data_IF_845717867263
#
_entry.id   IF_845717867263
#
_cell.length_a   1.000
_cell.length_b   1.000
_cell.length_c   1.000
_cell.angle_alpha   90.00
_cell.angle_beta   90.00
_cell.angle_gamma   90.00
#
_symmetry.space_group_name_H-M   'P 1'
#
loop_
_entity.id
_entity.type
_entity.pdbx_description
1 polymer ?
#
# COMPACT_ATOMS: atom_id res chain seq x y z
N UNK A 1 57.02 68.31 32.47
CA UNK A 1 57.09 66.60 33.02
C UNK A 1 55.96 66.04 34.05
N UNK A 2 55.11 64.94 33.42
CA UNK A 2 54.50 64.39 33.66
C UNK A 2 53.04 64.58 33.87
N UNK A 3 51.74 63.51 33.76
CA UNK A 3 51.99 62.25 32.94
C UNK A 3 50.40 61.94 32.75
N UNK A 4 49.85 61.04 31.82
CA UNK A 4 48.56 61.00 31.77
C UNK A 4 47.68 60.24 32.24
N UNK A 5 46.28 60.02 31.90
CA UNK A 5 45.48 58.81 32.33
C UNK A 5 44.13 59.10 31.81
N UNK A 6 43.75 59.45 30.53
CA UNK A 6 42.51 58.78 29.36
C UNK A 6 41.89 57.78 29.85
N UNK A 7 40.92 57.06 30.28
CA UNK A 7 40.55 55.87 30.09
C UNK A 7 39.56 55.68 29.46
N UNK A 8 40.12 55.29 28.16
CA UNK A 8 38.98 54.32 27.33
C UNK A 8 37.96 53.24 27.96
N UNK A 9 36.79 53.68 28.08
CA UNK A 9 36.01 52.24 28.34
C UNK A 9 36.04 51.56 26.95
N UNK A 10 36.27 50.30 26.41
CA UNK A 10 35.92 49.67 25.59
C UNK A 10 34.91 48.89 25.57
N UNK A 11 33.53 49.31 25.20
CA UNK A 11 31.92 48.17 25.48
C UNK A 11 32.20 47.19 24.66
N UNK A 12 32.53 45.64 25.53
CA UNK A 12 32.53 44.47 24.72
C UNK A 12 31.20 44.25 24.23
N UNK A 13 30.72 44.44 23.12
CA UNK A 13 29.20 44.09 22.54
C UNK A 13 29.05 42.68 22.02
N UNK A 14 29.20 41.71 23.15
CA UNK A 14 28.70 40.18 22.62
C UNK A 14 27.44 40.26 22.52
N UNK A 15 28.09 40.00 21.12
CA UNK A 15 26.57 39.68 19.96
C UNK A 15 26.64 37.87 20.36
N UNK A 16 25.04 38.25 21.37
CA UNK A 16 24.59 36.59 21.74
C UNK A 16 24.11 36.08 20.45
N UNK A 17 24.64 34.51 20.11
CA UNK A 17 24.42 34.07 19.07
C UNK A 17 23.32 33.09 19.75
N UNK A 18 22.40 33.43 19.13
CA UNK A 18 20.87 32.38 19.51
C UNK A 18 20.97 31.21 18.75
N UNK A 19 21.41 30.15 19.35
CA UNK A 19 21.17 29.16 18.47
C UNK A 19 20.15 28.82 18.30
N UNK A 20 19.42 28.90 16.66
CA UNK A 20 18.20 28.64 16.02
C UNK A 20 18.21 26.94 16.51
N UNK A 21 17.38 26.58 17.18
CA UNK A 21 16.96 25.52 17.58
C UNK A 21 16.29 24.90 16.04
N UNK A 22 16.90 23.90 15.20
CA UNK A 22 16.44 23.50 14.17
C UNK A 22 15.49 22.64 14.73
N UNK A 23 14.22 22.64 14.32
CA UNK A 23 13.13 22.19 15.16
C UNK A 23 12.93 20.66 13.65
N UNK A 24 13.76 19.72 13.87
CA UNK A 24 13.78 18.38 12.92
C UNK A 24 12.60 18.46 12.48
N UNK A 25 11.89 18.56 11.28
CA UNK A 25 10.80 18.47 10.64
C UNK A 25 10.38 16.87 11.20
N UNK A 26 9.32 16.69 11.73
CA UNK A 26 9.10 15.08 11.94
C UNK A 26 8.92 14.24 10.62
N UNK A 27 9.38 13.58 10.16
CA UNK A 27 9.24 12.57 9.01
C UNK A 27 7.77 12.53 8.36
N UNK A 28 6.99 12.78 7.59
CA UNK A 28 5.64 12.43 7.01
C UNK A 28 5.30 10.83 6.39
N UNK A 29 6.69 10.44 6.62
CA UNK A 29 6.70 8.96 5.96
C UNK A 29 7.28 8.25 6.91
N UNK A 30 7.12 6.57 6.69
CA UNK A 30 8.71 5.92 7.10
C UNK A 30 9.20 5.21 6.42
N UNK A 31 10.26 4.58 6.87
CA UNK A 31 11.40 4.13 6.18
C UNK A 31 11.72 3.19 6.19
N UNK A 32 11.91 1.70 6.61
CA UNK A 32 12.66 0.53 6.64
C UNK A 32 13.41 0.02 5.40
N UNK A 33 14.75 0.36 5.84
CA UNK A 33 15.96 -0.05 5.23
C UNK A 33 15.61 -1.68 5.02
N UNK A 34 15.89 -2.22 3.92
CA UNK A 34 16.19 -3.50 3.50
C UNK A 34 17.18 -4.09 4.40
N UNK A 35 17.10 -5.40 5.02
CA UNK A 35 17.87 -6.52 5.72
C UNK A 35 18.82 -7.30 4.24
N UNK A 36 19.57 -7.99 4.68
CA UNK A 36 19.96 -8.83 3.41
C UNK A 36 19.38 -10.01 2.96
N UNK A 37 18.87 -10.28 1.47
CA UNK A 37 17.65 -11.56 1.28
C UNK A 37 17.48 -11.11 -0.45
N UNK A 38 16.69 -11.51 -0.94
CA UNK A 38 16.17 -11.22 -2.19
C UNK A 38 15.96 -10.44 -2.71
N UNK A 39 15.29 -9.76 -2.14
CA UNK A 39 15.35 -8.39 -2.33
C UNK A 39 15.98 -6.77 -2.42
N UNK A 40 17.37 -7.43 -1.67
CA UNK A 40 18.20 -6.16 -1.31
C UNK A 40 18.69 -4.85 -2.89
N UNK A 41 18.99 -4.26 -2.68
CA UNK A 41 18.83 -3.16 -3.41
C UNK A 41 18.13 -2.87 -4.66
N UNK A 42 16.41 -3.72 -4.01
CA UNK A 42 15.14 -2.99 -5.07
C UNK A 42 14.42 -2.08 -3.89
N UNK A 43 13.97 -0.84 -4.06
CA UNK A 43 12.86 -0.07 -3.65
C UNK A 43 11.11 -0.60 -3.75
N UNK A 44 10.19 -0.70 -2.69
CA UNK A 44 9.36 -0.45 -2.38
C UNK A 44 8.53 0.83 -2.22
N UNK A 45 7.54 1.52 -2.86
CA UNK A 45 6.92 2.45 -2.52
C UNK A 45 5.27 2.01 -2.14
N UNK A 46 5.17 2.14 -0.86
CA UNK A 46 3.70 1.39 -0.33
C UNK A 46 2.93 2.70 -0.14
N UNK A 47 1.94 3.21 -0.74
CA UNK A 47 0.87 4.01 -0.88
C UNK A 47 -0.07 3.94 -0.17
N UNK A 48 -0.70 4.58 1.53
CA UNK A 48 -1.57 4.00 1.75
C UNK A 48 -2.62 5.60 1.83
N UNK A 49 -3.56 5.03 2.11
CA UNK A 49 -4.90 6.69 1.94
C UNK A 49 -6.38 6.03 2.00
N UNK A 50 -6.49 5.17 2.64
CA UNK A 50 -7.98 4.66 2.75
C UNK A 50 -8.49 4.53 4.15
N UNK A 51 -9.62 5.33 4.16
CA UNK A 51 -10.29 5.72 5.29
C UNK A 51 -11.33 4.85 5.79
N UNK A 52 -11.34 3.13 5.10
CA UNK A 52 -12.25 2.67 5.67
C UNK A 52 -11.52 1.17 6.09
N UNK A 53 -10.37 0.21 5.51
CA UNK A 53 -9.76 -0.59 5.75
C UNK A 53 -8.13 -0.50 6.11
N UNK A 54 -7.87 0.43 6.39
CA UNK A 54 -7.17 0.80 7.89
C UNK A 54 -5.81 0.41 6.80
N UNK A 55 -5.47 0.79 5.75
CA UNK A 55 -4.03 0.87 4.68
C UNK A 55 -3.19 1.58 5.83
N UNK A 56 -3.57 2.69 6.43
CA UNK A 56 -2.20 3.28 7.39
C UNK A 56 -1.43 2.14 8.35
N UNK A 57 -2.48 1.06 8.84
CA UNK A 57 -1.96 -0.11 9.77
C UNK A 57 -1.19 -1.32 9.06
N UNK A 58 -2.12 -1.46 7.63
CA UNK A 58 -1.82 -2.78 6.71
C UNK A 58 -0.07 -2.32 6.11
N UNK A 59 0.09 -1.61 5.54
CA UNK A 59 1.34 -1.32 4.63
C UNK A 59 2.57 -1.13 5.21
N UNK A 60 1.91 -0.36 6.90
CA UNK A 60 3.48 -0.49 7.94
C UNK A 60 3.86 -1.67 7.93
N UNK A 61 3.22 -3.05 8.18
CA UNK A 61 3.23 -4.47 9.02
C UNK A 61 3.74 -5.00 6.81
N UNK A 62 3.13 -4.79 6.39
CA UNK A 62 3.63 -5.61 4.79
C UNK A 62 5.25 -5.13 4.48
N UNK A 63 5.00 -3.32 4.93
CA UNK A 63 6.44 -3.35 4.48
C UNK A 63 7.74 -3.70 5.55
N UNK A 64 7.44 -3.63 6.43
CA UNK A 64 8.37 -4.52 7.69
C UNK A 64 8.61 -5.93 7.05
N UNK A 65 7.35 -6.56 6.94
CA UNK A 65 7.68 -8.11 6.60
C UNK A 65 8.69 -7.77 5.16
N UNK A 66 8.29 -7.14 4.23
CA UNK A 66 9.07 -7.16 3.27
C UNK A 66 10.66 -6.48 3.35
N UNK A 67 10.49 -5.74 4.20
CA UNK A 67 12.33 -5.29 4.76
C UNK A 67 12.79 -6.48 5.73
N UNK A 68 12.59 -6.76 6.90
CA UNK A 68 13.06 -8.06 7.68
C UNK A 68 13.24 -9.39 7.33
N UNK A 69 12.60 -9.55 6.03
CA UNK A 69 12.16 -10.94 5.48
C UNK A 69 12.93 -11.04 4.47
N UNK A 70 12.96 -9.94 3.75
CA UNK A 70 13.43 -10.15 2.31
C UNK A 70 14.38 -9.39 1.45
N UNK A 71 14.57 -8.01 2.59
CA UNK A 71 15.52 -7.61 1.88
C UNK A 71 15.67 -6.37 1.33
N UNK A 72 14.13 -6.00 0.83
CA UNK A 72 13.50 -5.06 0.32
C UNK A 72 13.73 -3.40 0.98
N UNK A 73 14.07 -2.23 0.37
CA UNK A 73 14.09 -1.10 1.02
C UNK A 73 12.75 -0.87 0.80
N UNK A 74 12.20 -0.19 1.85
CA UNK A 74 10.44 0.31 2.17
C UNK A 74 9.96 1.50 2.56
N UNK A 75 9.49 2.01 1.60
CA UNK A 75 8.78 3.60 2.21
C UNK A 75 7.13 3.42 2.38
N UNK A 76 7.08 3.76 3.26
CA UNK A 76 5.34 3.93 3.40
C UNK A 76 5.37 5.21 3.61
N UNK A 77 4.51 5.76 2.76
CA UNK A 77 3.49 7.25 2.80
C UNK A 77 2.10 6.86 3.21
N UNK A 78 1.59 8.07 3.90
CA UNK A 78 0.10 8.65 4.51
C UNK A 78 -0.60 9.22 3.57
N UNK A 79 -2.09 9.15 4.14
CA UNK A 79 -2.69 10.44 3.67
C UNK A 79 -2.37 11.52 5.17
N UNK A 80 -1.90 12.53 5.52
CA UNK A 80 -1.25 13.34 6.47
C UNK A 80 -2.26 14.80 6.51
N UNK A 81 -2.76 15.06 7.71
CA UNK A 81 -3.08 16.19 7.60
C UNK A 81 -2.03 17.43 8.01
N UNK A 82 -2.20 17.90 6.94
CA UNK A 82 -0.90 19.68 6.78
C UNK A 82 -0.87 20.16 7.58
N UNK A 83 -1.66 20.34 8.72
CA UNK A 83 -1.69 21.47 9.47
C UNK A 83 -1.12 20.53 11.38
N UNK A 84 -1.15 19.55 11.23
CA UNK A 84 -0.59 18.67 12.46
C UNK A 84 0.06 17.81 12.50
N UNK A 85 0.76 17.32 10.88
CA UNK A 85 1.35 16.05 10.53
C UNK A 85 1.15 14.88 11.14
N UNK A 86 -0.09 14.51 11.77
CA UNK A 86 -0.93 13.38 11.98
C UNK A 86 -1.22 12.41 10.75
N UNK A 87 -1.05 10.90 11.10
CA UNK A 87 -2.21 10.08 9.88
C UNK A 87 -3.08 10.32 10.24
N UNK A 88 -3.51 11.33 9.23
CA UNK A 88 -5.38 11.28 8.69
C UNK A 88 -5.52 10.32 7.45
N UNK A 89 -6.37 9.32 7.34
CA UNK A 89 -6.81 8.66 5.97
C UNK A 89 -8.05 9.49 5.72
N UNK A 90 -8.91 10.12 6.68
CA UNK A 90 -10.06 11.31 6.27
C UNK A 90 -9.40 12.48 4.92
N UNK A 91 -8.39 12.36 4.93
CA UNK A 91 -7.48 13.57 4.56
C UNK A 91 -7.32 13.29 2.83
N UNK A 92 -7.88 13.39 2.37
CA UNK A 92 -8.23 12.71 0.60
C UNK A 92 -7.19 13.83 -0.36
N UNK A 93 -6.70 15.18 0.17
CA UNK A 93 -5.73 15.89 -0.67
C UNK A 93 -4.36 15.43 -0.08
N UNK A 94 -4.08 14.75 0.47
CA UNK A 94 -2.46 15.63 0.70
C UNK A 94 -1.61 13.53 1.03
N UNK A 95 -0.63 13.42 0.33
CA UNK A 95 0.20 12.01 0.62
C UNK A 95 1.46 12.96 0.04
N UNK A 96 2.22 13.44 1.22
CA UNK A 96 3.44 13.89 1.04
C UNK A 96 4.46 12.91 1.03
N UNK A 97 5.69 12.79 0.04
CA UNK A 97 6.93 11.72 -0.30
C UNK A 97 6.45 11.09 -1.81
N UNK A 98 5.86 11.18 -2.23
CA UNK A 98 5.00 10.39 -3.65
C UNK A 98 6.52 10.91 -4.96
N UNK A 99 7.31 12.02 -4.23
CA UNK A 99 8.67 12.07 -5.10
C UNK A 99 9.16 11.03 -5.16
N UNK A 100 9.26 10.03 -3.96
CA UNK A 100 10.44 8.87 -4.03
C UNK A 100 9.67 7.68 -5.04
N UNK A 101 8.84 7.85 -5.72
CA UNK A 101 8.24 7.18 -6.77
C UNK A 101 8.95 6.92 -8.17
N UNK A 102 9.69 8.00 -8.24
CA UNK A 102 10.81 8.38 -9.00
C UNK A 102 11.77 7.13 -8.90
N UNK A 103 12.57 6.48 -7.53
CA UNK A 103 13.28 5.67 -7.62
C UNK A 103 12.61 4.21 -7.20
N UNK A 104 11.56 4.29 -7.05
CA UNK A 104 11.05 2.94 -6.70
C UNK A 104 11.12 2.04 -7.70
N UNK A 105 11.24 0.46 -7.52
CA UNK A 105 11.26 -0.39 -8.23
C UNK A 105 9.73 -0.89 -8.13
N UNK A 106 8.84 -0.93 -7.20
CA UNK A 106 7.50 -1.28 -7.29
C UNK A 106 7.01 -0.66 -6.54
N UNK A 107 5.30 -0.57 -6.77
CA UNK A 107 4.66 0.66 -6.24
C UNK A 107 3.27 -0.49 -5.64
N UNK A 108 3.20 -0.18 -4.12
CA UNK A 108 2.11 -0.88 -3.81
C UNK A 108 1.09 0.36 -3.42
N UNK A 109 -0.35 0.03 -3.54
CA UNK A 109 -1.20 1.34 -3.61
C UNK A 109 -2.45 0.61 -2.66
N UNK A 110 -3.01 1.31 -1.70
CA UNK A 110 -4.19 1.26 -0.53
C UNK A 110 -4.53 2.15 -0.72
N UNK A 111 -5.02 2.71 -1.42
CA UNK A 111 -5.81 4.62 -1.58
C UNK A 111 -7.54 4.06 -1.63
N UNK A 112 -7.58 4.89 -1.38
CA UNK A 112 -10.06 5.34 -1.76
C UNK A 112 -9.65 6.70 -2.02
N UNK A 113 -10.45 6.95 -3.24
CA UNK A 113 -11.29 8.17 -3.36
C UNK A 113 -10.24 9.09 -3.17
N UNK A 114 -9.23 8.97 -3.26
CA UNK A 114 -7.87 10.43 -2.86
C UNK A 114 -7.96 11.35 -4.10
N UNK A 115 -8.38 12.82 -3.63
CA UNK A 115 -8.37 13.41 -4.37
C UNK A 115 -7.20 14.46 -4.53
N UNK A 116 -6.04 14.17 -4.78
CA UNK A 116 -4.82 14.85 -4.79
C UNK A 116 -4.12 15.74 -5.93
N UNK A 117 -3.87 16.78 -5.43
CA UNK A 117 -3.41 18.08 -6.38
C UNK A 117 -2.49 18.16 -7.35
N UNK A 118 -2.79 18.44 -8.75
CA UNK A 118 -1.58 18.38 -9.71
C UNK A 118 0.08 18.00 -9.11
N UNK A 119 0.69 18.40 -8.31
CA UNK A 119 2.31 18.40 -7.84
C UNK A 119 2.17 16.81 -7.25
N UNK A 120 1.41 16.64 -6.62
CA UNK A 120 1.48 14.80 -6.08
C UNK A 120 1.28 14.24 -7.07
N UNK A 121 -0.51 14.36 -8.26
CA UNK A 121 -0.55 13.18 -8.71
C UNK A 121 0.63 13.04 -9.77
N UNK A 122 1.23 14.01 -10.16
CA UNK A 122 2.56 14.43 -11.36
C UNK A 122 3.49 12.91 -11.11
N UNK A 123 3.45 12.32 -9.98
CA UNK A 123 4.75 11.75 -9.32
C UNK A 123 3.95 10.19 -9.61
N UNK A 124 2.73 10.00 -9.12
CA UNK A 124 1.74 8.82 -10.29
C UNK A 124 1.63 8.91 -11.04
N UNK A 125 1.13 9.70 -11.81
CA UNK A 125 1.38 9.57 -13.65
C UNK A 125 2.79 9.23 -14.39
N UNK A 126 3.83 9.71 -13.55
CA UNK A 126 5.20 9.89 -14.50
C UNK A 126 5.55 8.29 -13.69
N UNK A 127 5.27 7.82 -12.69
CA UNK A 127 5.64 6.36 -12.41
C UNK A 127 4.97 5.03 -13.44
N UNK A 128 3.28 5.68 -13.60
CA UNK A 128 2.69 4.96 -14.53
C UNK A 128 2.98 4.63 -16.09
N UNK A 129 3.22 5.77 -16.45
CA UNK A 129 3.52 6.54 -18.34
C UNK A 129 5.42 5.62 -17.91
N UNK A 130 5.76 5.45 -17.18
CA UNK A 130 7.23 4.52 -17.71
C UNK A 130 7.01 2.93 -17.28
N UNK A 131 5.83 2.74 -16.91
CA UNK A 131 5.25 1.10 -17.21
C UNK A 131 5.94 0.64 -16.19
N UNK A 132 6.16 0.76 -14.23
CA UNK A 132 6.47 -0.03 -13.83
C UNK A 132 5.63 -0.42 -12.81
N UNK A 133 6.05 -1.70 -12.22
CA UNK A 133 5.04 -2.57 -11.42
C UNK A 133 4.18 -1.85 -10.49
N UNK A 134 2.82 -2.45 -10.66
CA UNK A 134 1.91 -2.22 -9.52
C UNK A 134 1.47 -3.04 -8.68
N UNK A 135 1.40 -3.09 -7.18
CA UNK A 135 0.37 -3.89 -6.81
C UNK A 135 -0.59 -3.14 -6.19
N UNK A 136 -1.74 -3.81 -6.50
CA UNK A 136 -3.49 -2.66 -6.18
C UNK A 136 -3.74 -3.74 -4.98
N UNK A 137 -3.82 -3.18 -3.66
CA UNK A 137 -4.69 -3.91 -2.59
C UNK A 137 -6.54 -2.92 -2.72
N UNK A 138 -7.43 -3.88 -1.95
CA UNK A 138 -8.39 -3.21 -1.58
C UNK A 138 -8.21 -1.59 -0.92
N UNK A 139 -8.67 -0.36 -1.09
CA UNK A 139 -9.54 -0.17 -2.54
C UNK A 139 -9.05 0.57 -3.23
N UNK A 140 -7.64 0.24 -4.06
CA UNK A 140 -7.17 0.98 -4.92
C UNK A 140 -7.89 0.85 -6.56
N UNK A 141 -9.07 -0.06 -6.36
CA UNK A 141 -9.85 -0.27 -7.15
C UNK A 141 -10.56 1.12 -7.96
N UNK A 142 -11.13 1.67 -6.38
CA UNK A 142 -11.53 3.18 -6.64
C UNK A 142 -10.59 3.92 -5.97
N UNK A 143 -9.31 4.57 -6.53
CA UNK A 143 -7.59 4.99 -5.39
C UNK A 143 -8.21 5.90 -5.60
N UNK A 144 -8.93 7.04 -6.49
CA UNK A 144 -8.79 8.24 -7.02
C UNK A 144 -10.23 8.86 -7.51
N UNK A 145 -10.63 9.65 -6.68
CA UNK A 145 -11.41 10.77 -6.97
C UNK A 145 -11.17 11.97 -7.32
N UNK A 146 -10.83 12.05 -8.31
CA UNK A 146 -9.75 13.90 -8.98
C UNK A 146 -10.88 14.91 -8.91
N UNK A 147 -11.19 15.82 -7.95
CA UNK A 147 -12.05 16.87 -8.30
C UNK A 147 -10.94 18.41 -8.72
N UNK A 148 -9.67 18.27 -7.85
CA UNK A 148 -8.54 19.50 -7.68
C UNK A 148 -7.63 19.27 -8.37
N UNK A 149 -7.77 18.12 -9.88
CA UNK A 149 -6.48 18.09 -10.62
C UNK A 149 -7.31 18.37 -11.93
N UNK A 150 -7.56 19.29 -12.83
CA UNK A 150 -8.27 19.24 -14.24
C UNK A 150 -7.15 18.00 -15.16
N UNK A 151 -5.81 18.27 -15.07
CA UNK A 151 -5.06 17.36 -16.00
C UNK A 151 -4.57 16.65 -15.52
N UNK A 152 -5.21 15.70 -14.58
CA UNK A 152 -5.06 13.79 -13.70
C UNK A 152 -6.30 13.70 -13.47
N UNK A 153 -7.50 14.64 -14.40
CA UNK A 153 -8.88 13.65 -14.01
C UNK A 153 -9.35 12.64 -14.48
N UNK A 154 -8.42 11.98 -15.90
CA UNK A 154 -8.83 10.44 -16.18
C UNK A 154 -8.37 9.57 -15.26
N UNK A 155 -7.70 9.69 -13.98
CA UNK A 155 -7.83 8.93 -12.81
C UNK A 155 -8.84 8.62 -12.06
N UNK A 156 -9.77 9.48 -11.96
CA UNK A 156 -10.96 9.18 -11.57
C UNK A 156 -11.65 7.60 -11.65
N UNK A 157 -11.70 7.14 -10.48
CA UNK A 157 -12.49 5.94 -10.89
C UNK A 157 -13.86 5.54 -11.71
N UNK A 158 -14.68 6.39 -11.82
CA UNK A 158 -15.35 6.54 -12.54
C UNK A 158 -15.60 7.74 -13.79
N UNK A 159 -14.61 7.78 -14.31
CA UNK A 159 -14.17 9.02 -15.37
C UNK A 159 -14.96 8.56 -16.47
N UNK A 160 -14.85 9.10 -17.31
CA UNK A 160 -15.63 8.97 -18.63
C UNK A 160 -14.78 9.26 -19.79
N UNK A 161 -13.11 9.41 -19.40
CA UNK A 161 -12.55 10.36 -20.47
C UNK A 161 -12.31 9.25 -21.49
N UNK A 162 -12.19 9.43 -22.55
CA UNK A 162 -12.22 8.86 -23.96
C UNK A 162 -10.65 8.14 -23.84
N UNK A 163 -10.40 6.65 -23.60
CA UNK A 163 -8.84 5.83 -23.94
C UNK A 163 -8.66 5.64 -22.43
N UNK A 164 -9.34 6.00 -21.42
CA UNK A 164 -9.26 6.05 -20.20
C UNK A 164 -10.02 5.90 -18.97
N UNK A 165 -11.29 5.21 -19.61
CA UNK A 165 -12.81 5.11 -19.20
C UNK A 165 -12.21 4.24 -17.80
N UNK A 166 -13.47 5.19 -16.83
CA UNK A 166 -13.29 4.34 -15.35
C UNK A 166 -11.84 4.16 -14.79
N UNK A 167 -11.33 4.77 -15.26
CA UNK A 167 -10.05 5.41 -14.58
C UNK A 167 -8.66 4.31 -13.61
N UNK A 168 -8.13 5.06 -12.96
CA UNK A 168 -6.79 4.12 -12.53
C UNK A 168 -7.26 2.34 -12.32
N UNK A 169 -8.53 2.14 -11.42
CA UNK A 169 -8.65 0.66 -11.22
C UNK A 169 -9.05 0.01 -12.33
N UNK A 170 -10.02 0.92 -13.23
CA UNK A 170 -10.60 -0.26 -14.68
C UNK A 170 -8.69 -0.28 -15.61
N UNK A 171 -8.41 0.79 -15.98
CA UNK A 171 -6.84 1.22 -16.73
C UNK A 171 -5.61 0.53 -16.21
N UNK A 172 -5.43 0.12 -15.04
CA UNK A 172 -4.23 -0.25 -14.69
C UNK A 172 -4.46 -1.59 -13.70
N UNK A 173 -5.67 -1.84 -13.23
CA UNK A 173 -5.34 -2.67 -11.99
C UNK A 173 -6.54 -3.69 -12.87
N UNK A 174 -7.14 -3.42 -13.83
CA UNK A 174 -8.48 -4.53 -14.81
C UNK A 174 -9.71 -4.37 -13.75
N UNK A 175 -9.86 -3.59 -13.12
CA UNK A 175 -11.64 -3.14 -12.53
C UNK A 175 -11.57 -1.78 -11.56
N UNK A 176 -12.41 -1.31 -11.83
CA UNK A 176 -12.67 -0.36 -10.99
C UNK A 176 -14.23 -1.07 -9.98
N UNK A 177 -14.47 0.35 -9.10
CA UNK A 177 -15.32 -0.15 -7.82
C UNK A 177 -16.83 -0.71 -9.32
N UNK A 178 -16.81 -1.68 -8.34
CA UNK A 178 -18.44 -2.08 -9.10
C UNK A 178 -19.57 -2.04 -7.37
N UNK A 179 -19.66 -3.27 -6.68
CA UNK A 179 -20.57 -3.12 -5.58
C UNK A 179 -19.60 -4.59 -4.91
N UNK A 180 -20.41 -4.28 -3.54
CA UNK A 180 -20.13 -5.79 -2.94
C UNK A 180 -20.68 -6.98 -3.59
N UNK A 181 -20.35 -7.92 -3.41
CA UNK A 181 -20.47 -9.30 -3.47
C UNK A 181 -20.98 -9.86 -2.67
N UNK A 182 -20.40 -9.91 -1.11
CA UNK A 182 -20.36 -10.45 0.12
C UNK A 182 -21.26 -9.29 0.63
N UNK A 183 -21.86 -9.70 2.23
CA UNK A 183 -22.85 -9.00 1.90
C UNK A 183 -21.67 -7.62 3.33
N UNK A 184 -21.34 -6.86 3.34
CA UNK A 184 -20.26 -5.85 3.92
C UNK A 184 -20.60 -5.76 5.71
N UNK A 185 -19.69 -6.30 6.21
CA UNK A 185 -19.41 -6.33 7.66
C UNK A 185 -20.00 -7.08 8.45
N UNK A 186 -20.45 -8.49 8.14
CA UNK A 186 -21.12 -9.70 8.08
C UNK A 186 -20.75 -10.87 7.14
N UNK A 187 -20.23 -10.73 6.03
CA UNK A 187 -19.96 -11.82 5.05
C UNK A 187 -18.10 -11.65 4.91
N UNK A 188 -17.34 -12.78 5.31
CA UNK A 188 -16.01 -12.69 4.59
C UNK A 188 -15.77 -13.16 3.72
N UNK A 189 -14.03 -13.40 3.19
CA UNK A 189 -13.43 -13.83 2.12
C UNK A 189 -12.88 -15.26 2.77
N UNK A 190 -12.76 -16.12 2.07
CA UNK A 190 -11.78 -17.53 2.11
C UNK A 190 -11.65 -17.51 0.23
N UNK A 191 -9.90 -17.29 0.31
CA UNK A 191 -9.62 -17.54 -1.20
C UNK A 191 -9.43 -19.09 -1.64
N UNK A 192 -9.78 -19.47 -2.32
CA UNK A 192 -10.13 -20.31 -3.27
C UNK A 192 -8.84 -20.46 -4.47
N UNK A 193 -7.83 -20.91 -4.71
CA UNK A 193 -6.83 -20.98 -5.78
C UNK A 193 -7.44 -21.07 -7.17
N UNK A 194 -7.55 -20.43 -8.17
CA UNK A 194 -8.36 -20.46 -9.38
C UNK A 194 -7.89 -21.90 -9.80
N UNK A 195 -8.01 -23.01 -10.43
CA UNK A 195 -7.58 -24.49 -10.99
C UNK A 195 -6.89 -23.97 -12.27
N UNK A 196 -6.55 -23.13 -13.15
CA UNK A 196 -6.37 -22.45 -14.31
C UNK A 196 -4.94 -21.59 -13.51
N UNK A 197 -4.61 -21.46 -11.84
CA UNK A 197 -3.79 -20.54 -11.71
C UNK A 197 -2.80 -21.67 -10.36
N UNK A 198 -2.82 -22.69 -10.34
CA UNK A 198 -2.54 -24.22 -9.49
C UNK A 198 -0.78 -24.01 -9.27
N UNK A 199 -0.47 -23.60 -10.54
CA UNK A 199 1.58 -23.62 -10.92
C UNK A 199 1.53 -22.45 -10.54
N UNK A 200 1.06 -21.24 -11.00
CA UNK A 200 1.26 -19.94 -11.06
C UNK A 200 1.86 -19.73 -9.94
N UNK A 201 3.17 -18.72 -9.91
CA UNK A 201 4.29 -18.79 -8.60
C UNK A 201 3.50 -18.03 -7.89
N UNK A 202 2.51 -16.95 -7.53
CA UNK A 202 1.89 -16.54 -6.69
C UNK A 202 1.01 -17.55 -5.55
N UNK A 203 0.58 -18.93 -6.36
CA UNK A 203 0.27 -19.96 -5.71
C UNK A 203 0.77 -20.85 -4.76
N UNK A 204 2.27 -20.50 -4.62
CA UNK A 204 2.94 -21.07 -4.08
C UNK A 204 3.06 -20.89 -2.20
N UNK A 205 3.15 -21.96 -1.53
CA UNK A 205 2.62 -22.08 -0.47
C UNK A 205 1.46 -21.85 0.49
N UNK A 206 0.65 -21.24 -0.56
CA UNK A 206 -0.41 -21.03 -0.08
C UNK A 206 -1.03 -22.34 -0.05
N UNK A 207 -1.75 -22.71 1.69
CA UNK A 207 -2.74 -23.88 1.93
C UNK A 207 -3.97 -23.37 1.66
N UNK A 208 -5.05 -24.48 1.22
CA UNK A 208 -6.33 -24.43 0.86
C UNK A 208 -7.37 -23.76 2.04
N UNK A 209 -7.55 -22.59 1.93
CA UNK A 209 -8.41 -21.87 3.02
C UNK A 209 -7.31 -20.64 4.05
N UNK A 210 -6.30 -21.07 3.49
CA UNK A 210 -5.21 -20.07 4.15
C UNK A 210 -5.49 -18.75 3.98
N UNK A 211 -5.63 -18.70 3.02
CA UNK A 211 -6.08 -16.50 2.08
C UNK A 211 -7.31 -16.17 2.82
N UNK A 212 -7.72 -15.50 3.63
CA UNK A 212 -8.82 -15.13 4.54
C UNK A 212 -8.20 -14.00 4.68
N UNK A 213 -10.02 -12.89 4.85
CA UNK A 213 -9.72 -11.94 5.54
C UNK A 213 -11.38 -11.77 6.16
N UNK A 214 -11.49 -11.08 6.93
CA UNK A 214 -12.94 -10.78 7.88
C UNK A 214 -13.43 -9.80 6.41
N UNK A 215 -12.94 -9.38 5.55
CA UNK A 215 -13.99 -8.53 4.53
C UNK A 215 -14.51 -9.29 3.46
N UNK A 216 -15.57 -8.34 2.82
CA UNK A 216 -16.65 -9.30 2.26
C UNK A 216 -15.97 -9.22 0.93
N UNK A 217 -16.50 -9.89 -0.04
CA UNK A 217 -15.81 -9.94 -1.61
C UNK A 217 -16.68 -9.18 -2.16
N UNK A 218 -15.40 -8.56 -3.19
CA UNK A 218 -16.19 -7.36 -3.99
C UNK A 218 -16.56 -8.43 -5.30
N UNK A 219 -17.77 -7.39 -6.07
CA UNK A 219 -17.96 -7.92 -7.12
C UNK A 219 -17.21 -7.38 -8.60
N UNK A 220 -16.70 -7.96 -9.50
CA UNK A 220 -16.33 -7.66 -10.69
C UNK A 220 -16.54 -7.71 -11.93
N UNK A 221 -16.59 -7.59 -13.20
CA UNK A 221 -16.93 -7.62 -14.21
C UNK A 221 -16.40 -8.83 -14.72
N UNK A 222 -17.10 -10.11 -14.97
CA UNK A 222 -16.74 -11.33 -15.95
C UNK A 222 -17.09 -10.95 -17.36
N UNK A 223 -16.00 -11.76 -18.10
CA UNK A 223 -14.63 -12.06 -17.55
C UNK A 223 -13.37 -10.49 -17.34
N UNK A 224 -12.36 -10.98 -16.56
CA UNK A 224 -12.16 -9.79 -16.56
C UNK A 224 -11.02 -9.20 -17.79
N UNK A 225 -10.45 -8.25 -18.24
CA UNK A 225 -10.58 -7.57 -19.30
C UNK A 225 -8.65 -7.42 -19.67
N UNK A 226 -8.26 -8.12 -21.38
CA UNK A 226 -7.69 -8.33 -21.44
C UNK A 226 -6.52 -9.13 -21.42
N UNK A 227 -5.63 -9.21 -20.74
CA UNK A 227 -4.39 -10.45 -20.22
C UNK A 227 -4.45 -10.65 -18.41
N UNK A 228 -6.32 -10.36 -18.71
CA UNK A 228 -6.34 -10.57 -16.43
C UNK A 228 -6.28 -12.01 -16.58
N UNK A 229 -5.43 -12.54 -15.58
CA UNK A 229 -5.25 -13.93 -14.88
C UNK A 229 -5.83 -14.23 -13.43
N UNK A 230 -7.14 -14.58 -13.18
CA UNK A 230 -7.74 -14.89 -11.77
C UNK A 230 -6.54 -16.21 -11.40
N UNK A 231 -6.29 -15.66 -10.12
CA UNK A 231 -5.24 -16.33 -9.06
C UNK A 231 -5.83 -16.77 -7.83
N UNK A 232 -6.93 -15.79 -7.16
CA UNK A 232 -7.39 -16.32 -6.19
C UNK A 232 -8.99 -15.86 -6.42
N UNK A 233 -10.16 -16.86 -6.33
CA UNK A 233 -11.41 -16.26 -6.36
C UNK A 233 -11.91 -16.79 -4.75
N UNK A 234 -13.01 -15.79 -4.82
CA UNK A 234 -13.44 -15.51 -3.39
C UNK A 234 -14.55 -16.07 -3.14
N UNK A 235 -14.47 -17.13 -1.65
CA UNK A 235 -15.67 -17.67 -1.69
C UNK A 235 -16.42 -17.10 -0.06
N UNK A 236 -17.56 -16.48 -0.17
CA UNK A 236 -18.25 -15.87 0.59
C UNK A 236 -18.87 -16.95 1.72
N UNK A 237 -18.74 -16.21 2.69
CA UNK A 237 -18.08 -17.11 3.92
C UNK A 237 -19.48 -16.20 4.81
N UNK A 238 -20.66 -17.22 5.61
CA UNK A 238 -21.48 -16.63 6.69
C UNK A 238 -21.44 -16.08 7.53
N UNK A 239 -20.29 -15.69 7.98
CA UNK A 239 -19.72 -14.72 8.81
C UNK A 239 -18.29 -14.32 8.85
N UNK A 240 -17.99 -14.17 9.88
CA UNK A 240 -16.75 -13.53 10.18
C UNK A 240 -15.24 -14.08 10.53
N UNK A 241 -15.39 -15.14 10.79
CA UNK A 241 -14.62 -16.19 11.53
C UNK A 241 -14.22 -17.06 10.21
N UNK A 242 -12.76 -17.57 9.75
CA UNK A 242 -11.85 -18.22 9.34
C UNK A 242 -12.65 -19.70 9.30
N UNK A 243 -13.39 -20.10 10.27
CA UNK A 243 -13.95 -21.64 10.04
C UNK A 243 -15.33 -21.31 9.85
N UNK A 244 -16.17 -20.44 9.79
CA UNK A 244 -17.65 -20.30 9.31
C UNK A 244 -18.06 -21.12 7.79
N UNK A 245 -19.08 -21.15 7.74
CA UNK A 245 -19.68 -22.40 6.64
C UNK A 245 -19.37 -21.34 5.60
N UNK A 246 -19.42 -21.63 4.22
CA UNK A 246 -19.18 -20.87 3.23
C UNK A 246 -21.26 -21.06 3.07
N UNK A 247 -21.43 -19.54 2.21
CA UNK A 247 -22.89 -19.01 1.91
C UNK A 247 -23.40 -20.12 0.93
N UNK A 248 -24.49 -20.54 1.02
CA UNK A 248 -25.09 -21.16 0.03
C UNK A 248 -25.67 -20.58 -1.20
N UNK A 249 -25.74 -21.15 -2.52
CA UNK A 249 -26.40 -20.39 -3.61
C UNK A 249 -25.62 -19.69 -4.84
N UNK A 250 -25.78 -18.57 -5.22
CA UNK A 250 -25.79 -17.87 -6.36
C UNK A 250 -24.21 -17.06 -6.26
N UNK A 251 -24.06 -16.64 -4.88
CA UNK A 251 -23.00 -16.10 -4.65
C UNK A 251 -21.75 -16.75 -4.73
N UNK A 252 -21.41 -17.95 -4.57
CA UNK A 252 -20.25 -18.90 -4.78
C UNK A 252 -20.00 -19.23 -6.23
N UNK A 253 -21.21 -19.04 -6.90
CA UNK A 253 -21.76 -19.95 -8.25
C UNK A 253 -21.66 -19.18 -9.64
N UNK A 254 -21.34 -18.59 -10.60
CA UNK A 254 -19.40 -18.68 -9.91
C UNK A 254 -19.00 -17.93 -8.93
N UNK A 255 -17.94 -18.08 -8.16
CA UNK A 255 -16.95 -17.12 -7.53
C UNK A 255 -16.47 -16.40 -7.93
N UNK A 256 -16.49 -15.00 -7.26
CA UNK A 256 -15.32 -13.57 -8.15
C UNK A 256 -14.21 -13.91 -7.32
N UNK A 257 -13.27 -13.76 -9.00
CA UNK A 257 -12.28 -13.16 -8.31
C UNK A 257 -11.25 -11.98 -7.31
N UNK A 258 -10.44 -12.45 -6.47
CA UNK A 258 -10.01 -11.45 -5.73
C UNK A 258 -8.76 -11.16 -5.80
N UNK A 259 -7.88 -12.18 -6.37
CA UNK A 259 -6.62 -11.89 -6.56
C UNK A 259 -6.16 -12.27 -8.03
N UNK A 260 -5.74 -11.45 -8.78
CA UNK A 260 -5.41 -11.73 -10.31
C UNK A 260 -4.15 -10.68 -11.01
N UNK A 261 -3.64 -11.10 -11.50
CA UNK A 261 -2.48 -10.66 -12.66
C UNK A 261 -2.67 -9.90 -13.95
N UNK A 262 -2.50 -9.22 -14.60
CA UNK A 262 -2.31 -8.06 -15.88
C UNK A 262 -1.05 -7.42 -16.08
N UNK A 263 -1.34 -7.01 -17.44
CA UNK A 263 -0.65 -5.97 -17.59
C UNK A 263 -1.15 -4.75 -18.31
N UNK A 264 -0.55 -3.31 -17.88
CA UNK A 264 -1.11 -2.01 -18.04
C UNK A 264 0.04 -1.44 -19.33
N UNK A 265 -0.69 -0.65 -20.30
CA UNK A 265 0.32 0.38 -20.68
C UNK A 265 0.44 1.71 -20.52
N UNK A 266 1.47 2.03 -20.50
CA UNK A 266 2.38 3.23 -19.98
C UNK A 266 2.56 3.99 -21.69
N UNK A 267 3.92 4.67 -21.29
CA UNK A 267 3.89 5.60 -22.75
C UNK A 267 4.59 5.11 -23.42
N UNK A 268 4.11 5.48 -24.69
CA UNK A 268 4.96 4.63 -26.06
C UNK A 268 4.81 2.97 -25.87
N UNK A 269 5.74 2.20 -25.88
CA UNK A 269 5.85 0.52 -25.67
C UNK A 269 5.76 0.13 -24.32
N UNK A 270 6.02 0.89 -22.83
CA UNK A 270 6.16 0.64 -22.22
C UNK A 270 4.83 -0.16 -21.36
N UNK A 271 5.27 -1.20 -21.03
CA UNK A 271 3.77 -2.34 -20.14
C UNK A 271 4.50 -2.22 -19.02
N UNK A 272 3.66 -2.79 -17.88
CA UNK A 272 3.95 -2.64 -16.07
C UNK A 272 2.94 -3.31 -15.77
N UNK A 273 3.68 -4.99 -15.07
CA UNK A 273 3.16 -5.95 -14.63
C UNK A 273 1.99 -5.16 -13.51
N UNK A 274 1.00 -6.04 -13.08
CA UNK A 274 0.22 -5.75 -11.97
C UNK A 274 -0.65 -6.88 -11.05
N UNK A 275 -0.07 -7.41 -10.15
CA UNK A 275 -1.10 -7.98 -9.08
C UNK A 275 -1.52 -7.13 -8.80
N UNK A 276 -3.07 -7.11 -9.15
CA UNK A 276 -4.42 -6.81 -8.38
C UNK A 276 -4.84 -7.86 -7.47
N UNK A 277 -5.61 -7.09 -6.15
CA UNK A 277 -6.22 -8.00 -5.21
C UNK A 277 -7.52 -6.92 -4.80
N UNK A 278 -8.61 -7.62 -4.41
CA UNK A 278 -9.49 -6.90 -3.72
C UNK A 278 -9.40 -6.95 -2.35
N UNK A 279 -8.40 -7.86 -2.35
CA UNK A 279 -7.77 -8.26 -0.61
C UNK A 279 -7.20 -6.96 0.07
N UNK A 280 -6.74 -6.97 1.32
CA UNK A 280 -5.32 -6.32 1.78
C UNK A 280 -5.82 -5.70 3.19
N UNK A 281 -7.11 -5.31 3.60
CA UNK A 281 -7.35 -4.70 4.85
C UNK A 281 -6.38 -5.20 6.18
N UNK A 282 -6.15 -4.40 6.74
CA UNK A 282 -5.15 -4.35 7.92
C UNK A 282 -5.58 -6.04 8.47
N UNK A 283 -7.16 -6.44 8.98
CA UNK A 283 -7.69 -7.08 9.64
C UNK A 283 -7.19 -9.08 8.80
N UNK A 284 -7.08 -8.51 7.04
CA UNK A 284 -6.50 -9.42 6.30
C UNK A 284 -5.56 -9.82 6.83
N UNK A 285 -4.34 -8.71 6.79
CA UNK A 285 -3.61 -9.12 7.30
C UNK A 285 -3.21 -9.83 8.26
N UNK A 286 -4.02 -10.42 9.24
CA UNK A 286 -3.65 -11.07 10.37
C UNK A 286 -3.36 -12.45 9.76
N UNK A 287 -3.84 -13.06 8.40
CA UNK A 287 -4.21 -14.62 8.27
C UNK A 287 -3.14 -14.59 7.12
N UNK A 288 -2.35 -15.39 7.40
CA UNK A 288 -0.94 -15.74 6.96
C UNK A 288 -0.90 -16.12 5.28
N UNK A 289 -1.73 -17.36 4.94
CA UNK A 289 -1.91 -17.51 3.41
C UNK A 289 -2.11 -16.12 2.68
N UNK A 290 -2.88 -14.84 3.26
CA UNK A 290 -3.14 -13.63 2.86
C UNK A 290 -1.78 -12.65 2.61
N UNK A 291 -1.02 -12.78 4.26
CA UNK A 291 0.39 -11.67 3.55
C UNK A 291 1.01 -12.73 2.60
N UNK A 292 1.30 -14.26 2.45
CA UNK A 292 1.76 -15.07 1.71
C UNK A 292 1.84 -15.07 0.16
N UNK A 293 0.49 -14.30 -0.17
CA UNK A 293 -0.24 -14.32 -1.54
C UNK A 293 0.24 -12.66 -1.48
N UNK A 294 0.35 -11.97 -0.56
CA UNK A 294 0.46 -10.44 -1.03
C UNK A 294 2.41 -10.22 -1.14
N UNK A 295 2.80 -11.18 -0.51
CA UNK A 295 4.08 -11.06 -0.76
C UNK A 295 4.76 -11.54 -1.83
N UNK A 296 4.11 -13.07 -1.92
CA UNK A 296 4.50 -13.62 -3.42
C UNK A 296 3.54 -12.90 -4.75
N UNK A 297 2.80 -12.09 -4.65
CA UNK A 297 2.31 -10.48 -5.89
C UNK A 297 3.51 -9.78 -6.04
N UNK A 298 4.13 -9.36 -4.91
CA UNK A 298 5.66 -8.59 -5.35
C UNK A 298 6.50 -9.21 -6.18
N UNK A 299 6.96 -10.50 -5.05
CA UNK A 299 8.36 -10.76 -6.21
C UNK A 299 7.58 -11.07 -7.86
N UNK A 300 6.38 -11.46 -8.28
CA UNK A 300 5.94 -11.58 -9.45
C UNK A 300 5.91 -10.14 -10.43
N UNK A 301 4.95 -9.51 -9.65
CA UNK A 301 5.24 -7.84 -10.08
C UNK A 301 6.73 -7.24 -10.69
N UNK A 302 7.78 -7.94 -9.63
CA UNK A 302 9.14 -7.02 -9.84
C UNK A 302 10.04 -7.97 -11.01
N UNK A 303 9.41 -9.21 -11.49
CA UNK A 303 9.83 -10.45 -12.05
C UNK A 303 10.66 -11.17 -11.70
N UNK A 304 10.73 -11.78 -10.30
CA UNK A 304 11.53 -12.46 -9.11
C UNK A 304 10.78 -13.78 -8.85
N UNK A 305 9.51 -14.19 -9.54
CA UNK A 305 9.19 -15.23 -9.64
C UNK A 305 9.88 -16.97 -9.13
N UNK A 306 10.77 -16.69 -9.70
CA UNK A 306 12.36 -17.93 -9.76
C UNK A 306 12.55 -17.97 -8.30
N UNK A 307 12.25 -16.53 -7.52
CA UNK A 307 13.21 -16.26 -6.34
C UNK A 307 11.91 -16.63 -5.03
N UNK A 308 10.55 -16.96 -5.60
CA UNK A 308 9.63 -17.49 -4.64
C UNK A 308 9.60 -19.50 -4.31
N UNK A 309 10.17 -19.31 -2.70
CA UNK A 309 10.28 -20.87 -2.75
C UNK A 309 8.91 -21.54 -2.57
N UNK A 310 9.12 -22.91 -2.91
CA UNK A 310 7.86 -23.80 -3.52
C UNK A 310 7.24 -23.88 -2.08
N UNK A 311 7.66 -23.70 -0.72
CA UNK A 311 6.94 -24.20 0.20
C UNK A 311 6.18 -22.62 0.69
N UNK A 312 6.80 -21.31 -0.40
CA UNK A 312 6.24 -19.98 0.02
C UNK A 312 7.27 -19.17 0.43
N UNK A 313 6.91 -18.24 0.87
CA UNK A 313 7.63 -16.73 1.32
C UNK A 313 7.03 -16.72 2.90
N UNK A 314 8.52 -15.91 3.22
CA UNK A 314 8.35 -16.33 4.84
C UNK A 314 7.64 -15.05 5.46
N UNK A 315 6.81 -15.35 5.67
CA UNK A 315 5.45 -13.94 5.83
C UNK A 315 5.16 -13.87 7.95
N UNK A 316 6.14 -14.21 8.27
CA UNK A 316 6.02 -13.87 9.62
C UNK A 316 5.86 -12.54 10.09
N UNK A 317 5.13 -12.17 11.16
CA UNK A 317 5.10 -10.80 11.29
C UNK A 317 6.11 -10.13 12.40
N UNK A 318 6.32 -8.80 12.00
CA UNK A 318 7.64 -8.68 12.66
C UNK A 318 6.77 -6.95 13.56
N UNK A 319 7.21 -7.39 14.64
CA UNK A 319 6.51 -7.19 16.24
C UNK A 319 5.33 -7.00 16.29
N UNK A 320 4.44 -6.81 17.42
CA UNK A 320 2.94 -7.00 17.72
C UNK A 320 2.65 -6.63 16.22
N UNK A 321 1.04 -6.96 16.31
CA UNK A 321 0.06 -6.84 15.01
C UNK A 321 -1.22 -7.12 15.77
N UNK A 322 -1.66 -5.87 16.04
CA UNK A 322 -3.19 -5.95 16.39
C UNK A 322 -3.86 -5.02 16.04
N UNK A 323 -4.40 -5.41 14.27
CA UNK A 323 -5.07 -3.84 13.75
C UNK A 323 -6.29 -4.01 14.33
N UNK A 324 -6.76 -2.38 14.27
CA UNK A 324 -8.11 -2.08 14.50
C UNK A 324 -9.13 -3.03 13.40
N UNK A 325 -10.19 -2.70 14.00
CA UNK A 325 -11.08 -3.33 13.23
C UNK A 325 -11.56 -2.49 11.54
N UNK A 326 -11.75 -2.97 10.37
CA UNK A 326 -12.62 -2.17 9.36
C UNK A 326 -13.65 -1.07 9.84
N UNK A 327 -14.08 -0.14 9.14
CA UNK A 327 -15.31 0.77 9.51
C UNK A 327 -14.97 2.13 9.24
N UNK A 328 -15.60 2.82 9.22
CA UNK A 328 -15.12 4.37 8.66
C UNK A 328 -15.51 5.24 10.47
N UNK A 329 -14.62 6.32 10.48
CA UNK A 329 -13.89 6.80 11.30
C UNK A 329 -13.47 6.17 12.71
N UNK A 330 -13.21 4.73 12.98
CA UNK A 330 -12.55 3.95 13.70
C UNK A 330 -10.77 4.36 13.23
N UNK A 331 -10.28 4.81 12.75
CA UNK A 331 -9.00 5.15 12.78
C UNK A 331 -8.21 5.68 13.97
N UNK A 332 -7.17 4.98 14.20
CA UNK A 332 -6.34 5.21 15.53
C UNK A 332 -6.31 6.99 15.41
N UNK A 333 -6.57 7.90 16.48
CA UNK A 333 -6.11 8.99 16.53
C UNK A 333 -4.51 9.27 16.98
N UNK A 334 -4.24 10.54 16.64
CA UNK A 334 -2.78 11.19 16.84
C UNK A 334 -1.97 10.32 16.88
N UNK A 335 -1.54 9.28 15.26
CA UNK A 335 -0.89 8.15 15.21
C UNK A 335 -0.22 9.50 14.36
N UNK A 336 1.36 9.24 14.37
CA UNK A 336 2.08 10.40 13.07
C UNK A 336 3.10 9.04 13.00
N UNK A 337 3.41 9.29 11.33
CA UNK A 337 4.00 8.14 10.80
C UNK A 337 5.21 7.62 11.48
N UNK A 338 6.37 8.58 12.22
CA UNK A 338 7.37 7.95 13.03
C UNK A 338 6.83 6.42 14.64
N UNK A 339 5.76 6.64 14.83
CA UNK A 339 5.26 5.82 15.69
C UNK A 339 4.87 3.95 14.98
N UNK A 340 5.24 4.03 13.77
CA UNK A 340 5.39 2.89 12.57
C UNK A 340 6.65 2.30 12.68
N UNK A 341 7.69 3.45 12.79
CA UNK A 341 9.35 2.84 12.47
C UNK A 341 9.50 1.57 13.51
N UNK A 342 10.38 0.93 12.55
CA UNK A 342 11.23 -0.31 13.12
C UNK A 342 11.24 -0.09 14.65
N UNK A 343 11.10 -1.02 15.45
CA UNK A 343 11.73 -1.02 16.84
C UNK A 343 13.29 -1.13 16.91
N UNK A 344 14.16 -1.09 17.23
CA UNK A 344 15.73 -1.11 16.74
C UNK A 344 16.00 -2.95 17.50
N UNK A 345 16.51 -3.37 16.49
CA UNK A 345 16.19 -4.89 16.39
C UNK A 345 17.76 -4.98 17.26
N UNK A 346 17.27 -6.29 18.03
CA UNK A 346 18.41 -6.90 19.03
C UNK A 346 19.97 -6.63 18.30
N UNK A 347 20.17 -6.71 17.31
CA UNK A 347 21.24 -6.75 16.71
C UNK A 347 22.26 -5.22 16.83
N UNK A 348 21.84 -4.47 17.62
CA UNK A 348 22.25 -3.20 18.28
C UNK A 348 23.01 -3.27 19.71
N UNK A 349 22.02 -4.49 20.28
CA UNK A 349 22.30 -4.49 21.83
C UNK A 349 23.74 -5.55 22.07
N UNK A 350 24.54 -6.06 21.21
CA UNK A 350 25.61 -6.92 20.54
C UNK A 350 26.65 -6.49 20.31
N UNK A 351 26.81 -4.78 20.61
CA UNK A 351 27.96 -3.96 19.97
C UNK A 351 28.46 -3.03 21.20
#
# INVERSE_FOLDING_TARGET
MDSALLTIAAGLLVAGVVPMACVASDAQWVRYDGSDGPGAGRHIVLVSGDEEYRSEEALPQLGKILADRHGFTCTVLFAIDPATGVIDPDVRTNIPGLETLAEADLMIIATRFRNLPDPQMTHIDRYLRAGKPVVGLRTATHAFAIEGSPTYKKYTWNGTEPGYEQGFGRQVLGETWVAHHGHHGRESTRGVIDPAARTHPIARGLAPGSVWGPTDVYRVRLPLPGDSQPIVLGQVVAGMDPSDPPVTGEKNEPMMPVAWTRTYAGAGDARGRVFATTMGAATDLVAEGTRRMLVNGVYWALGMESLIPSAGTDVRLVGPYEPTDFGFGGARKGVRPRAHAAAPTDKEADR
#
